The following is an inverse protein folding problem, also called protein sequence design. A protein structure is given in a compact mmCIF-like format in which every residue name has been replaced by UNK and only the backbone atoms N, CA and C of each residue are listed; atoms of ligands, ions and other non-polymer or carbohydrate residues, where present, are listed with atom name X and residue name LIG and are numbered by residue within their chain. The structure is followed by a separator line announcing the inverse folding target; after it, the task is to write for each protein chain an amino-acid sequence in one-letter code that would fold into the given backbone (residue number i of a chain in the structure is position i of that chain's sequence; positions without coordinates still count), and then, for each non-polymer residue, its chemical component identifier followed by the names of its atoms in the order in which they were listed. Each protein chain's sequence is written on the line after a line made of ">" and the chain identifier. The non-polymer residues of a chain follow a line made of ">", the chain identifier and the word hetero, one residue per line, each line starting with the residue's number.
data_IF_074468189168
#
_entry.id   IF_074468189168
#
_cell.length_a   1.000
_cell.length_b   1.000
_cell.length_c   1.000
_cell.angle_alpha   90.00
_cell.angle_beta   90.00
_cell.angle_gamma   90.00
#
_symmetry.space_group_name_H-M   'P 1'
#
loop_
_entity.id
_entity.type
_entity.pdbx_description
1 polymer ?
#
# COMPACT_ATOMS: atom_id res chain seq x y z
N UNK A 1 9.08 5.67 5.77
CA UNK A 1 8.56 5.47 7.13
C UNK A 1 7.22 5.74 6.51
N UNK A 2 6.13 5.24 7.06
CA UNK A 2 4.77 5.52 7.08
C UNK A 2 4.28 6.54 8.36
N UNK A 3 3.99 7.49 7.97
CA UNK A 3 2.90 8.71 8.04
C UNK A 3 2.14 8.65 8.88
N UNK A 4 1.40 8.24 10.12
CA UNK A 4 0.11 8.08 10.60
C UNK A 4 -0.67 9.13 11.15
N UNK A 5 -1.61 9.55 10.60
CA UNK A 5 -2.44 10.57 11.05
C UNK A 5 -3.68 9.73 11.94
N UNK A 6 -3.02 10.10 12.99
CA UNK A 6 -4.04 9.01 14.04
C UNK A 6 -5.31 9.85 14.43
N UNK A 7 -5.96 10.66 14.39
CA UNK A 7 -7.01 11.42 14.46
C UNK A 7 -8.00 10.57 13.28
N UNK A 8 -7.58 10.18 11.86
CA UNK A 8 -8.53 9.75 10.73
C UNK A 8 -8.63 8.55 11.09
N UNK A 9 -9.70 7.74 10.74
CA UNK A 9 -10.52 6.29 9.92
C UNK A 9 -11.24 6.49 9.14
N UNK A 10 -10.39 5.90 8.27
CA UNK A 10 -10.91 5.59 7.03
C UNK A 10 -12.07 3.92 7.17
N UNK A 11 -13.58 4.13 6.76
CA UNK A 11 -13.98 2.96 7.31
C UNK A 11 -14.75 2.19 5.73
N UNK A 12 -14.99 0.90 5.70
CA UNK A 12 -15.81 0.51 4.89
C UNK A 12 -17.10 0.37 4.73
N UNK A 13 -17.68 0.45 3.36
CA UNK A 13 -19.14 0.73 3.81
C UNK A 13 -20.01 -0.39 4.75
N UNK A 14 -20.94 0.25 5.29
CA UNK A 14 -21.98 -0.46 6.57
C UNK A 14 -21.12 -0.95 8.16
N UNK A 15 -19.74 -0.06 7.80
CA UNK A 15 -19.48 -0.21 9.51
C UNK A 15 -20.01 0.90 9.77
N UNK A 16 -20.40 0.51 11.48
CA UNK A 16 -21.55 1.16 12.27
C UNK A 16 -20.32 2.43 12.68
N UNK A 17 -20.97 3.55 12.22
CA UNK A 17 -20.49 4.97 13.24
C UNK A 17 -20.42 4.94 14.79
N UNK A 18 -21.49 4.44 15.53
CA UNK A 18 -21.85 4.72 16.67
C UNK A 18 -20.28 4.17 17.49
N UNK A 19 -19.54 3.20 16.44
CA UNK A 19 -18.56 1.99 17.24
C UNK A 19 -17.17 2.67 17.31
N UNK A 20 -17.22 4.16 16.71
CA UNK A 20 -15.74 4.86 16.58
C UNK A 20 -15.82 6.15 17.28
N UNK A 21 -14.64 6.38 18.08
CA UNK A 21 -14.91 7.48 18.64
C UNK A 21 -15.37 9.10 18.43
N UNK A 22 -16.06 9.53 18.98
CA UNK A 22 -16.34 11.28 18.52
C UNK A 22 -15.80 11.91 18.21
N UNK A 23 -14.21 11.88 18.99
CA UNK A 23 -12.84 13.00 18.41
C UNK A 23 -12.23 11.97 16.73
N UNK A 24 -12.59 11.17 16.37
CA UNK A 24 -12.21 11.05 15.11
C UNK A 24 -12.78 11.61 13.89
N UNK A 25 -12.22 12.35 12.64
CA UNK A 25 -12.57 12.61 11.61
C UNK A 25 -12.82 11.01 10.77
N UNK A 26 -13.87 10.70 10.58
CA UNK A 26 -14.46 9.22 9.31
C UNK A 26 -14.70 10.10 7.89
N UNK A 27 -13.91 8.74 7.20
CA UNK A 27 -14.18 8.79 5.79
C UNK A 27 -14.63 7.51 5.65
N UNK A 28 -15.54 7.05 4.56
CA UNK A 28 -16.29 5.93 3.75
C UNK A 28 -15.19 5.92 2.43
N UNK A 29 -15.12 4.92 2.75
CA UNK A 29 -14.41 4.37 1.27
C UNK A 29 -15.15 3.61 0.48
N UNK A 30 -15.16 3.89 -0.98
CA UNK A 30 -15.53 4.09 -2.01
C UNK A 30 -14.80 3.06 -2.87
N UNK A 31 -14.20 1.90 -2.72
CA UNK A 31 -13.61 1.05 -3.33
C UNK A 31 -13.96 0.58 -4.95
N UNK A 32 -15.71 1.11 -5.76
CA UNK A 32 -15.98 1.28 -6.88
C UNK A 32 -15.58 1.30 -8.26
N UNK A 33 -13.88 2.07 -7.78
CA UNK A 33 -13.00 2.91 -8.73
C UNK A 33 -12.40 1.45 -9.79
N UNK A 34 -10.60 1.49 -9.05
CA UNK A 34 -10.38 0.84 -9.60
C UNK A 34 -9.74 -0.12 -8.14
N UNK A 35 -9.20 -1.83 -8.50
CA UNK A 35 -8.60 -2.27 -7.91
C UNK A 35 -7.71 -2.14 -7.13
N UNK A 36 -7.72 -2.66 -5.35
CA UNK A 36 -6.66 -1.81 -4.74
C UNK A 36 -6.65 0.08 -4.68
N UNK A 37 -7.55 0.46 -5.31
CA UNK A 37 -7.98 2.16 -4.91
C UNK A 37 -9.14 2.37 -4.42
N UNK A 38 -9.21 3.60 -4.10
CA UNK A 38 -10.45 3.54 -3.18
C UNK A 38 -10.85 5.52 -3.22
N UNK A 39 -12.26 5.71 -3.17
CA UNK A 39 -12.31 7.26 -3.00
C UNK A 39 -12.24 7.33 -1.97
N UNK A 40 -12.20 8.57 -0.56
CA UNK A 40 -12.84 9.13 0.88
C UNK A 40 -13.94 9.79 0.73
N UNK A 41 -14.80 9.33 1.16
CA UNK A 41 -16.27 10.02 1.24
C UNK A 41 -16.23 10.92 2.61
N UNK A 42 -16.43 12.00 2.77
CA UNK A 42 -16.80 12.35 4.06
C UNK A 42 -18.16 12.41 4.74
N UNK A 43 -17.88 11.13 6.09
CA UNK A 43 -19.31 10.68 6.52
C UNK A 43 -19.24 11.38 7.73
N UNK A 44 -18.21 11.84 8.84
CA UNK A 44 -18.31 12.56 9.88
C UNK A 44 -16.94 13.55 10.44
N UNK A 45 -16.59 14.80 10.58
CA UNK A 45 -16.15 15.05 11.06
C UNK A 45 -15.53 15.48 12.91
N UNK A 46 -14.77 15.71 13.54
CA UNK A 46 -14.86 15.82 14.71
C UNK A 46 -15.12 16.87 15.46
N UNK A 47 -14.92 16.96 16.52
CA UNK A 47 -15.67 18.54 16.99
C UNK A 47 -14.81 19.40 16.94
N UNK A 48 -13.43 19.15 16.87
CA UNK A 48 -11.94 19.93 16.43
C UNK A 48 -11.14 19.28 15.61
N UNK A 49 -11.22 19.85 14.31
CA UNK A 49 -10.92 18.89 12.95
C UNK A 49 -9.28 20.18 12.42
N UNK A 50 -7.93 19.33 12.13
CA UNK A 50 -7.54 20.07 11.80
C UNK A 50 -7.27 20.81 10.43
N UNK A 51 -6.70 21.65 10.03
CA UNK A 51 -6.64 21.86 9.00
C UNK A 51 -6.37 20.89 7.96
N UNK A 52 -4.92 19.96 7.76
CA UNK A 52 -4.98 19.12 7.22
C UNK A 52 -5.61 18.70 6.41
N UNK A 53 -6.67 18.25 7.17
CA UNK A 53 -8.15 17.00 7.27
C UNK A 53 -9.22 18.25 6.24
N UNK A 54 -9.38 19.62 6.65
CA UNK A 54 -10.48 20.53 6.16
C UNK A 54 -10.56 20.87 4.41
N UNK A 55 -8.52 21.80 4.70
CA UNK A 55 -8.54 22.17 3.44
C UNK A 55 -8.54 20.82 2.14
N UNK A 56 -8.23 19.64 2.39
CA UNK A 56 -8.31 18.69 0.89
C UNK A 56 -9.97 18.30 0.90
N UNK A 57 -10.66 18.67 1.38
CA UNK A 57 -11.94 18.44 1.27
C UNK A 57 -12.51 18.96 0.03
N UNK A 58 -13.19 18.46 -1.03
CA UNK A 58 -13.69 18.86 -2.09
C UNK A 58 -14.41 18.43 -2.86
N UNK A 59 -16.07 19.13 -2.84
CA UNK A 59 -17.21 18.41 -3.46
C UNK A 59 -17.12 17.99 -5.03
N UNK A 60 -17.99 16.38 -5.41
CA UNK A 60 -18.11 15.80 -6.75
C UNK A 60 -19.81 16.22 -6.96
N UNK A 61 -19.92 16.42 -8.10
CA UNK A 61 -21.03 17.12 -8.77
C UNK A 61 -22.53 16.57 -8.27
N UNK A 62 -22.21 15.52 -7.45
CA UNK A 62 -23.55 14.88 -6.60
C UNK A 62 -23.92 15.70 -5.54
N UNK A 63 -22.99 16.63 -4.74
CA UNK A 63 -22.64 17.38 -3.40
C UNK A 63 -21.93 16.69 -2.29
N UNK A 64 -21.80 15.14 -2.95
CA UNK A 64 -21.06 14.78 -1.48
C UNK A 64 -19.15 14.92 -1.31
N UNK A 65 -18.52 15.72 -0.45
CA UNK A 65 -17.31 16.03 0.14
C UNK A 65 -16.97 14.65 0.21
N UNK A 66 -15.78 15.38 -0.77
CA UNK A 66 -14.49 14.17 -0.74
C UNK A 66 -13.71 14.26 -0.60
N UNK A 67 -12.61 13.44 -0.03
CA UNK A 67 -11.01 13.44 0.37
C UNK A 67 -9.45 13.58 -0.58
N UNK A 68 -9.30 15.05 -1.41
CA UNK A 68 -8.77 14.93 -2.49
C UNK A 68 -7.03 14.30 -1.79
N UNK A 69 -6.17 13.40 -2.15
CA UNK A 69 -5.29 13.13 -2.15
C UNK A 69 -4.18 13.81 -2.60
N UNK A 70 -4.49 14.74 -3.60
CA UNK A 70 -3.13 15.61 -4.01
C UNK A 70 -3.28 16.80 -3.51
N UNK A 71 -4.66 17.56 -3.28
CA UNK A 71 -4.77 18.44 -1.74
C UNK A 71 -4.37 18.03 -0.57
N UNK A 72 -4.51 16.76 0.01
CA UNK A 72 -3.44 16.59 1.09
C UNK A 72 -2.50 16.33 1.20
N UNK A 73 -1.90 16.00 0.15
CA UNK A 73 -0.40 16.07 -0.17
C UNK A 73 0.22 17.55 0.10
N UNK A 74 -0.68 18.82 -0.47
CA UNK A 74 -0.34 20.39 -0.83
C UNK A 74 -0.01 20.51 0.36
N UNK A 75 -0.82 20.16 1.60
CA UNK A 75 -1.01 20.76 2.75
C UNK A 75 -0.07 20.16 4.46
N UNK A 76 0.03 18.92 3.59
CA UNK A 76 1.04 17.98 4.31
C UNK A 76 2.64 18.65 3.84
N UNK A 77 2.63 18.98 2.94
CA UNK A 77 3.94 19.81 2.14
C UNK A 77 4.13 21.39 2.75
N UNK A 78 2.79 21.66 2.89
CA UNK A 78 2.62 23.10 3.51
C UNK A 78 3.04 23.26 4.70
N UNK A 79 2.76 22.17 5.66
CA UNK A 79 3.26 21.90 6.93
C UNK A 79 4.41 21.89 7.65
N UNK A 80 5.08 20.81 6.53
CA UNK A 80 6.33 20.52 6.58
C UNK A 80 7.46 22.12 6.92
N UNK A 81 7.24 22.45 6.12
CA UNK A 81 8.35 23.89 5.32
C UNK A 81 8.16 24.70 6.61
N UNK A 82 7.17 24.40 7.52
CA UNK A 82 6.99 25.76 8.27
C UNK A 82 8.11 25.33 10.14
N UNK A 83 8.31 24.35 10.08
CA UNK A 83 9.23 23.61 11.11
C UNK A 83 11.11 24.07 10.57
N UNK A 84 11.19 25.24 11.03
CA UNK A 84 12.41 26.10 11.05
C UNK A 84 13.43 25.73 12.39
N UNK A 85 13.18 24.39 12.45
CA UNK A 85 14.34 24.05 13.36
C UNK A 85 15.54 22.87 13.04
N UNK A 86 14.73 22.37 11.71
CA UNK A 86 15.54 21.66 11.03
C UNK A 86 15.51 21.94 9.81
N UNK A 87 17.05 22.20 8.74
CA UNK A 87 16.79 22.27 7.46
C UNK A 87 16.37 21.22 6.83
N UNK A 88 15.07 21.55 6.31
CA UNK A 88 14.56 19.76 5.67
C UNK A 88 14.18 20.72 4.07
N UNK A 89 14.88 19.76 3.15
CA UNK A 89 14.88 20.17 2.06
C UNK A 89 14.02 18.88 1.00
N UNK A 90 13.01 19.47 0.87
CA UNK A 90 11.39 18.22 0.33
C UNK A 90 12.71 18.06 -1.17
N UNK A 91 12.15 16.98 -1.65
CA UNK A 91 12.40 16.23 -3.28
C UNK A 91 11.53 15.94 -3.59
N UNK A 92 11.63 16.00 -5.18
CA UNK A 92 10.19 15.63 -6.28
C UNK A 92 9.49 14.33 -5.59
N UNK A 93 7.85 14.07 -5.53
CA UNK A 93 7.84 12.71 -5.34
C UNK A 93 8.17 11.85 -5.89
N UNK A 94 7.88 10.78 -5.35
CA UNK A 94 8.44 9.29 -6.31
C UNK A 94 7.63 8.48 -6.21
N UNK A 95 6.60 8.36 -6.32
CA UNK A 95 4.99 7.32 -6.76
C UNK A 95 4.50 7.85 -5.09
N UNK A 96 4.32 7.22 -4.14
CA UNK A 96 3.80 7.43 -2.69
C UNK A 96 4.41 8.06 -1.74
N UNK A 97 6.02 8.39 -2.36
CA UNK A 97 6.98 8.75 -1.01
C UNK A 97 7.30 9.89 -1.26
N UNK A 98 7.27 10.86 -0.32
CA UNK A 98 8.12 12.32 -0.26
C UNK A 98 9.05 12.25 0.28
N UNK A 99 10.04 12.17 -0.22
CA UNK A 99 12.04 11.84 -0.33
C UNK A 99 11.47 13.82 0.20
N UNK A 100 12.92 13.52 1.31
CA UNK A 100 13.64 14.55 2.47
C UNK A 100 14.81 14.65 2.64
N UNK A 101 15.44 15.41 2.39
CA UNK A 101 16.88 15.33 3.27
C UNK A 101 16.72 16.48 4.70
N UNK A 102 17.38 15.57 5.67
CA UNK A 102 17.11 16.66 6.86
C UNK A 102 18.65 16.87 7.25
N UNK A 103 19.21 18.11 6.99
CA UNK A 103 20.32 18.77 7.84
C UNK A 103 21.62 18.19 7.03
N UNK A 104 21.06 18.13 5.47
CA UNK A 104 21.85 17.74 4.40
C UNK A 104 22.45 16.27 4.23
N UNK A 105 21.90 15.70 5.53
CA UNK A 105 22.89 14.77 6.23
C UNK A 105 21.72 13.33 5.81
N UNK A 106 20.86 13.42 6.12
CA UNK A 106 19.63 12.69 6.79
C UNK A 106 19.10 12.26 5.44
N UNK A 107 18.74 11.33 4.58
CA UNK A 107 17.69 11.35 3.56
C UNK A 107 16.62 10.01 4.15
N UNK A 108 15.52 10.57 4.08
CA UNK A 108 14.33 9.66 4.38
C UNK A 108 13.48 9.57 3.19
N UNK A 109 12.53 8.82 3.34
CA UNK A 109 11.20 8.40 2.22
C UNK A 109 9.94 8.28 3.22
N UNK A 110 9.12 9.51 3.33
CA UNK A 110 7.86 9.35 4.01
C UNK A 110 6.57 9.28 3.08
N UNK A 111 5.83 8.10 3.67
CA UNK A 111 4.39 7.91 2.84
C UNK A 111 3.91 8.20 4.03
N UNK A 112 2.82 9.25 3.81
CA UNK A 112 1.98 9.68 4.50
C UNK A 112 0.57 8.41 4.02
N UNK A 113 -0.21 8.23 5.65
CA UNK A 113 -1.15 6.95 5.62
C UNK A 113 -2.14 7.12 6.33
N UNK A 114 -3.39 7.07 6.07
CA UNK A 114 -4.77 6.77 6.91
C UNK A 114 -5.07 5.86 7.15
N UNK A 115 -5.10 5.53 8.74
CA UNK A 115 -5.56 4.06 9.01
C UNK A 115 -6.95 3.56 8.65
N UNK A 116 -7.34 2.38 8.08
CA UNK A 116 -8.73 2.12 7.34
C UNK A 116 -8.71 0.69 8.15
N UNK A 117 -10.23 0.82 8.33
CA UNK A 117 -11.02 -0.97 8.70
C UNK A 117 -11.70 -1.33 7.14
N UNK A 118 -10.34 -2.61 6.97
CA UNK A 118 -11.16 -3.22 5.85
C UNK A 118 -11.48 -4.88 6.09
N UNK A 119 -12.35 -4.68 6.84
CA UNK A 119 -12.66 -6.24 7.27
C UNK A 119 -13.23 -7.29 6.60
N UNK A 120 -13.55 -6.84 5.41
CA UNK A 120 -14.03 -8.06 3.95
C UNK A 120 -13.35 -8.59 3.51
N UNK A 121 -11.95 -7.73 3.22
CA UNK A 121 -10.92 -7.65 2.55
C UNK A 121 -9.77 -9.01 3.77
N UNK A 122 -9.68 -8.41 4.73
CA UNK A 122 -9.19 -8.96 5.70
C UNK A 122 -9.56 -10.44 6.38
N UNK A 123 -11.15 -10.54 6.68
CA UNK A 123 -11.57 -11.91 6.71
C UNK A 123 -11.40 -12.98 5.63
N UNK A 124 -11.78 -11.97 4.14
CA UNK A 124 -11.95 -13.00 3.19
C UNK A 124 -10.43 -13.78 3.14
N UNK A 125 -9.48 -12.73 3.11
CA UNK A 125 -7.82 -13.76 3.10
C UNK A 125 -7.89 -14.57 4.45
N UNK A 126 -8.42 -14.08 5.47
CA UNK A 126 -8.41 -14.81 6.83
C UNK A 126 -8.74 -16.25 6.60
N UNK A 127 -9.76 -16.18 5.83
CA UNK A 127 -10.74 -17.66 5.47
C UNK A 127 -9.99 -18.20 4.35
N UNK A 128 -8.95 -18.27 3.79
CA UNK A 128 -8.18 -19.26 2.76
C UNK A 128 -7.89 -20.74 3.26
N UNK A 129 -7.64 -21.49 2.34
CA UNK A 129 -7.53 -22.91 2.63
C UNK A 129 -5.74 -22.66 2.35
N UNK A 130 -5.23 -23.01 3.60
CA UNK A 130 -3.25 -22.91 3.76
C UNK A 130 -2.74 -23.30 5.01
N UNK A 131 -1.56 -24.09 4.65
CA UNK A 131 -0.55 -24.32 5.95
C UNK A 131 0.30 -24.00 6.14
N UNK A 132 0.37 -22.54 5.56
CA UNK A 132 1.28 -21.29 6.35
C UNK A 132 1.06 -20.16 5.83
N UNK A 133 1.02 -18.63 7.05
CA UNK A 133 1.39 -19.19 7.64
C UNK A 133 0.40 -19.36 8.83
N UNK A 134 1.32 -20.09 9.87
CA UNK A 134 0.41 -20.25 11.50
C UNK A 134 -0.88 -19.58 11.74
N UNK A 135 -2.32 -19.97 12.54
CA UNK A 135 -3.16 -19.41 12.68
C UNK A 135 -2.72 -18.02 13.29
N UNK A 136 -2.28 -17.64 14.27
CA UNK A 136 -1.69 -16.93 14.86
C UNK A 136 -1.11 -15.64 14.51
N UNK A 137 -0.31 -16.08 13.30
CA UNK A 137 0.44 -14.88 12.56
C UNK A 137 -1.04 -14.85 11.75
N UNK A 138 -1.96 -15.22 11.13
CA UNK A 138 -3.06 -15.12 10.49
C UNK A 138 -3.51 -13.80 11.46
N UNK A 139 -3.93 -14.43 12.95
CA UNK A 139 -4.94 -13.54 13.74
C UNK A 139 -3.79 -12.07 13.36
N UNK A 140 -2.84 -11.84 13.98
CA UNK A 140 -2.12 -10.70 13.98
C UNK A 140 -1.86 -10.23 12.72
N UNK A 141 -1.90 -10.40 11.42
CA UNK A 141 -2.31 -10.03 10.44
C UNK A 141 -3.45 -9.18 10.23
N UNK A 142 -4.41 -9.91 10.83
CA UNK A 142 -6.04 -9.53 10.49
C UNK A 142 -5.83 -7.98 11.37
N UNK A 143 -5.09 -7.91 12.77
CA UNK A 143 -5.21 -7.06 14.30
C UNK A 143 -4.06 -5.90 13.33
N UNK A 144 -3.64 -6.24 13.03
CA UNK A 144 -2.35 -4.92 12.27
C UNK A 144 -3.59 -4.06 11.24
N UNK A 145 -4.44 -4.40 10.90
CA UNK A 145 -5.44 -4.09 10.08
C UNK A 145 -4.59 -3.29 8.56
N UNK A 146 -5.18 -2.18 8.00
CA UNK A 146 -4.99 -1.85 6.55
C UNK A 146 -4.98 -0.37 6.92
N UNK A 147 -3.95 0.33 5.76
CA UNK A 147 -3.82 1.63 5.37
C UNK A 147 -4.70 2.37 4.42
N UNK A 148 -4.96 3.35 3.67
CA UNK A 148 -4.54 4.21 2.74
C UNK A 148 -3.52 4.92 2.29
N UNK A 149 -3.18 5.14 1.23
CA UNK A 149 -2.07 5.83 0.60
C UNK A 149 -2.51 6.99 -0.39
N UNK A 150 -2.37 8.22 -0.36
CA UNK A 150 -2.78 9.88 -0.97
C UNK A 150 -1.89 8.90 -2.62
N UNK A 151 -2.37 7.94 -3.29
CA UNK A 151 -1.45 7.68 -4.59
C UNK A 151 -3.24 6.76 -5.16
N UNK A 152 -3.15 8.12 -6.31
CA UNK A 152 -4.55 7.56 -6.79
C UNK A 152 -3.42 6.32 -8.59
N UNK A 153 -5.04 5.56 -8.57
CA UNK A 153 -4.39 5.11 -9.81
C UNK A 153 -3.66 5.44 -10.86
N UNK A 154 -2.65 4.94 -11.57
CA UNK A 154 -1.73 5.34 -12.74
C UNK A 154 -2.58 6.07 -14.03
N UNK A 155 -3.68 5.14 -14.18
CA UNK A 155 -4.35 5.58 -15.49
C UNK A 155 -5.82 5.74 -15.28
N UNK A 156 -6.14 6.91 -14.02
CA UNK A 156 -7.53 7.48 -13.79
C UNK A 156 -7.23 8.39 -14.57
N UNK A 157 -8.11 9.15 -14.97
CA UNK A 157 -8.47 10.44 -14.40
C UNK A 157 -8.50 11.35 -13.42
N UNK A 158 -9.17 10.48 -12.47
CA UNK A 158 -9.77 10.87 -10.56
C UNK A 158 -8.56 10.76 -10.22
N UNK A 159 -7.48 10.48 -10.42
CA UNK A 159 -5.88 10.13 -9.76
C UNK A 159 -5.52 11.09 -8.60
N UNK A 160 -6.27 12.37 -8.91
CA UNK A 160 -5.79 13.57 -7.80
C UNK A 160 -6.84 13.28 -6.58
N UNK A 161 -8.08 12.58 -6.58
CA UNK A 161 -8.83 12.22 -5.35
C UNK A 161 -8.77 10.56 -4.56
N UNK A 162 -7.95 9.96 -5.59
CA UNK A 162 -7.92 8.47 -5.66
C UNK A 162 -6.90 8.44 -4.41
N UNK A 163 -6.96 7.02 -3.68
CA UNK A 163 -6.40 6.42 -2.89
C UNK A 163 -6.03 5.47 -2.94
N UNK A 164 -4.59 4.72 -2.22
CA UNK A 164 -4.22 3.47 -2.69
C UNK A 164 -4.59 2.71 -1.24
N UNK A 165 -5.17 1.74 -1.07
CA UNK A 165 -5.20 0.49 0.08
C UNK A 165 -3.92 -0.13 -0.19
N UNK A 166 -3.17 -0.34 1.26
CA UNK A 166 -2.09 -0.52 1.48
C UNK A 166 -2.48 -1.38 2.84
N UNK A 167 -1.54 -3.03 3.25
CA UNK A 167 -1.51 -3.73 3.75
C UNK A 167 -0.31 -3.89 4.69
N UNK A 168 0.72 -2.56 4.89
CA UNK A 168 2.49 -3.20 4.96
C UNK A 168 2.50 -3.67 6.20
N UNK A 169 2.15 -3.59 7.14
CA UNK A 169 2.12 -4.03 8.43
C UNK A 169 2.04 -5.55 8.51
N UNK A 170 0.91 -5.71 8.12
CA UNK A 170 0.29 -7.31 7.88
C UNK A 170 1.59 -7.97 6.92
N UNK A 171 1.46 -7.28 5.75
CA UNK A 171 2.89 -8.13 5.03
C UNK A 171 3.84 -8.09 5.72
N UNK A 172 4.74 -7.31 6.06
CA UNK A 172 5.57 -7.13 7.39
C UNK A 172 5.59 -8.26 8.46
N UNK A 173 4.87 -8.45 9.04
CA UNK A 173 4.34 -9.72 9.62
C UNK A 173 4.75 -10.92 9.13
N UNK A 174 3.84 -10.89 7.91
CA UNK A 174 4.01 -12.12 6.83
C UNK A 174 5.57 -12.47 6.57
N UNK A 175 6.37 -11.36 6.30
CA UNK A 175 8.01 -11.62 5.74
C UNK A 175 8.54 -11.85 7.18
N UNK A 176 8.58 -11.40 8.17
CA UNK A 176 8.97 -11.77 9.28
C UNK A 176 8.85 -13.00 9.66
N UNK A 177 7.37 -14.07 9.08
CA UNK A 177 7.78 -15.36 9.37
C UNK A 177 7.77 -16.29 8.21
N UNK A 178 8.60 -16.12 7.41
CA UNK A 178 9.35 -16.58 6.60
C UNK A 178 10.58 -17.65 6.92
N UNK A 179 10.85 -18.78 6.48
CA UNK A 179 11.53 -19.85 6.69
C UNK A 179 13.40 -18.80 6.33
N UNK A 180 14.43 -19.61 6.53
CA UNK A 180 15.22 -19.14 5.99
C UNK A 180 15.74 -19.05 4.57
N UNK A 181 15.23 -20.19 3.97
CA UNK A 181 15.16 -20.74 2.53
C UNK A 181 14.33 -19.26 1.61
N UNK A 182 12.85 -19.47 2.25
CA UNK A 182 12.20 -18.79 1.52
C UNK A 182 12.89 -17.07 1.89
N UNK A 183 13.15 -16.85 2.81
CA UNK A 183 13.93 -15.19 3.00
C UNK A 183 15.23 -15.20 2.24
N UNK A 184 16.17 -16.20 1.50
CA UNK A 184 16.86 -16.37 0.87
C UNK A 184 16.19 -16.21 -0.57
N UNK A 185 15.44 -16.79 -0.84
CA UNK A 185 14.98 -17.01 -2.26
C UNK A 185 14.48 -15.28 -2.30
N UNK A 186 13.80 -14.53 -1.53
CA UNK A 186 13.48 -13.19 -1.62
C UNK A 186 14.52 -12.49 -1.54
N UNK A 187 15.57 -12.19 -0.80
CA UNK A 187 16.99 -11.45 -0.72
C UNK A 187 17.33 -11.77 -2.77
N UNK A 188 17.92 -12.48 -2.84
CA UNK A 188 18.52 -13.00 -4.31
C UNK A 188 17.26 -12.77 -5.71
N UNK A 189 16.18 -12.90 -5.23
CA UNK A 189 15.12 -12.23 -6.18
C UNK A 189 15.37 -10.64 -5.97
N UNK A 190 15.88 -9.76 -5.00
CA UNK A 190 15.34 -8.46 -4.93
C UNK A 190 16.94 -8.14 -5.36
N UNK A 191 18.18 -8.61 -5.51
CA UNK A 191 19.15 -8.48 -5.96
C UNK A 191 19.36 -8.45 -7.71
N UNK A 192 18.55 -9.27 -7.83
CA UNK A 192 18.75 -9.59 -9.38
C UNK A 192 17.69 -8.29 -9.89
N UNK A 193 16.41 -8.22 -9.01
CA UNK A 193 16.03 -6.92 -9.58
C UNK A 193 16.74 -5.64 -9.55
N UNK A 194 17.49 -5.48 -8.46
CA UNK A 194 18.23 -4.20 -7.91
C UNK A 194 19.21 -4.11 -9.46
N UNK A 195 20.49 -4.98 -9.59
CA UNK A 195 21.38 -4.92 -10.81
C UNK A 195 20.70 -5.53 -11.82
N UNK A 196 20.17 -6.29 -12.08
CA UNK A 196 19.92 -6.70 -13.18
C UNK A 196 18.13 -6.56 -14.17
N UNK A 197 17.38 -6.76 -13.23
CA UNK A 197 15.99 -6.31 -14.29
C UNK A 197 15.73 -4.82 -13.91
N UNK A 198 15.65 -3.95 -13.32
CA UNK A 198 15.25 -2.56 -12.83
C UNK A 198 15.73 -1.37 -13.95
N UNK A 199 17.03 -1.99 -14.11
CA UNK A 199 17.59 -1.21 -15.43
C UNK A 199 17.37 -1.15 -16.62
N UNK A 200 16.98 -2.19 -17.28
CA UNK A 200 16.16 -2.97 -18.47
C UNK A 200 14.36 -2.56 -18.31
N UNK A 201 13.62 -2.94 -17.00
CA UNK A 201 12.60 -2.84 -17.07
C UNK A 201 12.14 -2.25 -15.63
N UNK A 202 11.46 -0.86 -15.93
CA UNK A 202 10.86 -0.17 -14.49
C UNK A 202 9.78 -0.67 -13.87
N UNK A 203 8.74 -1.23 -14.83
CA UNK A 203 7.59 -1.61 -14.55
C UNK A 203 7.60 -2.91 -13.35
N UNK A 204 8.99 -3.69 -13.48
CA UNK A 204 9.05 -4.50 -11.91
C UNK A 204 9.06 -3.65 -10.62
N UNK A 205 8.91 -4.52 -9.96
CA UNK A 205 9.27 -3.66 -8.64
C UNK A 205 9.43 -4.81 -7.46
N UNK A 206 9.84 -4.22 -6.31
CA UNK A 206 9.81 -5.31 -5.31
C UNK A 206 9.22 -5.48 -4.58
N UNK A 207 7.48 -4.80 -4.83
CA UNK A 207 6.23 -5.32 -4.46
C UNK A 207 6.16 -6.64 -5.36
N UNK A 208 6.19 -6.91 -6.59
CA UNK A 208 5.91 -7.88 -7.45
C UNK A 208 6.19 -9.27 -7.07
N UNK A 209 7.92 -9.15 -6.80
CA UNK A 209 8.20 -10.24 -5.89
C UNK A 209 8.30 -10.30 -4.80
N UNK A 210 7.77 -9.57 -3.68
CA UNK A 210 7.36 -9.88 -2.53
C UNK A 210 6.08 -10.55 -2.66
N UNK A 211 5.37 -10.57 -3.51
CA UNK A 211 4.23 -10.93 -3.68
C UNK A 211 4.21 -12.29 -4.30
N UNK A 212 5.19 -12.52 -5.34
CA UNK A 212 5.61 -14.00 -5.64
C UNK A 212 6.32 -14.70 -4.77
N UNK A 213 7.07 -14.40 -4.25
CA UNK A 213 7.67 -14.83 -2.85
C UNK A 213 6.08 -15.23 -1.49
N UNK A 214 5.71 -14.25 -1.24
CA UNK A 214 4.14 -14.93 -0.27
C UNK A 214 3.28 -15.61 -0.89
N UNK A 215 3.09 -15.58 -2.36
CA UNK A 215 2.21 -16.66 -2.90
C UNK A 215 2.98 -18.01 -2.64
N UNK A 216 3.91 -18.13 -3.14
CA UNK A 216 4.92 -19.43 -3.30
C UNK A 216 4.96 -19.76 -1.71
N UNK A 217 5.40 -19.06 -0.81
CA UNK A 217 5.13 -19.58 0.75
C UNK A 217 3.60 -20.16 1.03
N UNK A 218 2.51 -19.08 0.35
CA UNK A 218 1.51 -19.77 0.89
C UNK A 218 0.49 -21.25 0.49
N UNK A 219 1.23 -21.19 -0.56
CA UNK A 219 1.15 -22.56 -1.65
C UNK A 219 1.82 -23.93 -1.73
N UNK A 220 2.49 -23.67 -0.37
CA UNK A 220 3.90 -24.84 -0.78
C UNK A 220 3.81 -24.95 1.02
N UNK A 221 3.92 -26.13 1.68
CA UNK A 221 4.11 -26.13 2.64
C UNK A 221 6.00 -26.08 3.31
N UNK A 222 6.30 -25.56 4.12
CA UNK A 222 7.32 -24.40 4.79
C UNK A 222 8.65 -25.66 4.67
N UNK A 223 8.47 -27.25 5.08
CA UNK A 223 9.06 -28.05 5.53
C UNK A 223 9.85 -28.09 3.77
N UNK A 224 9.00 -28.18 2.40
CA UNK A 224 9.32 -28.39 0.92
C UNK A 224 10.65 -26.85 0.97
N UNK A 225 10.98 -26.23 1.67
CA UNK A 225 11.96 -25.02 1.68
C UNK A 225 12.84 -25.03 2.61
N UNK A 226 14.29 -25.77 1.92
CA UNK A 226 15.77 -26.49 2.73
C UNK A 226 16.40 -25.84 1.62
N UNK A 227 18.02 -25.56 2.31
CA UNK A 227 18.82 -24.98 1.62
C UNK A 227 19.20 -25.73 0.75
N UNK A 228 18.99 -27.10 -0.10
CA UNK A 228 18.76 -27.84 -1.30
C UNK A 228 18.19 -27.31 -2.27
N UNK A 229 17.00 -27.34 -1.28
CA UNK A 229 15.51 -26.69 -2.58
C UNK A 229 15.87 -25.45 -2.78
N UNK A 230 16.65 -24.78 -2.83
CA UNK A 230 16.51 -22.87 -2.93
C UNK A 230 16.73 -22.27 -4.35
N UNK A 231 17.77 -23.42 -4.84
CA UNK A 231 17.84 -22.66 -6.43
C UNK A 231 16.60 -23.22 -7.25
N UNK A 232 15.98 -24.68 -6.69
CA UNK A 232 14.55 -25.07 -7.42
C UNK A 232 13.66 -23.99 -7.26
N UNK A 233 13.26 -23.19 -5.85
CA UNK A 233 12.70 -22.03 -5.85
C UNK A 233 12.88 -20.98 -6.15
N UNK A 234 14.20 -20.43 -6.35
CA UNK A 234 14.57 -19.32 -7.39
C UNK A 234 14.09 -19.15 -8.16
N UNK A 235 14.39 -20.72 -9.27
CA UNK A 235 14.18 -20.65 -10.52
C UNK A 235 12.76 -20.16 -10.48
N UNK A 236 11.89 -21.25 -10.08
CA UNK A 236 10.32 -21.07 -9.61
C UNK A 236 9.84 -19.77 -9.43
N UNK A 237 10.00 -18.74 -8.95
CA UNK A 237 10.02 -17.27 -8.26
C UNK A 237 10.24 -16.50 -9.65
N UNK A 238 11.36 -16.64 -10.79
CA UNK A 238 11.69 -16.31 -11.93
C UNK A 238 11.10 -16.87 -12.96
N UNK A 239 10.72 -17.88 -12.95
CA UNK A 239 9.42 -18.48 -14.20
C UNK A 239 7.85 -18.13 -13.72
N UNK A 240 7.49 -17.64 -12.12
CA UNK A 240 6.27 -16.60 -12.28
C UNK A 240 7.06 -15.30 -12.79
N UNK A 241 7.59 -14.74 -12.13
CA UNK A 241 7.82 -13.46 -12.77
C UNK A 241 7.83 -12.91 -14.32
N UNK A 242 8.06 -14.30 -14.67
CA UNK A 242 8.27 -13.95 -16.66
C UNK A 242 6.61 -14.29 -17.04
N UNK A 243 5.55 -15.27 -16.74
CA UNK A 243 4.38 -15.50 -16.43
C UNK A 243 3.36 -14.04 -15.98
N UNK A 244 3.88 -13.57 -15.11
CA UNK A 244 3.30 -12.51 -15.15
C UNK A 244 3.40 -11.33 -15.88
N UNK A 245 4.62 -11.14 -16.66
CA UNK A 245 5.10 -10.09 -17.40
C UNK A 245 4.38 -10.19 -18.89
N UNK A 246 4.35 -11.69 -19.13
CA UNK A 246 3.23 -12.04 -20.66
C UNK A 246 2.13 -11.63 -20.29
N UNK A 247 1.31 -11.99 -18.96
CA UNK A 247 -0.03 -11.19 -18.80
C UNK A 247 -0.54 -10.04 -19.09
N UNK A 248 0.74 -8.86 -18.43
CA UNK A 248 0.51 -7.68 -18.58
C UNK A 248 0.43 -7.14 -20.27
N UNK A 249 1.48 -7.74 -20.70
CA UNK A 249 1.78 -7.23 -22.18
C UNK A 249 0.91 -7.68 -23.46
N UNK A 250 -0.57 -8.50 -22.91
CA UNK A 250 -1.01 -8.98 -23.35
C UNK A 250 -2.34 -7.90 -23.41
N UNK A 251 -2.55 -7.54 -21.96
CA UNK A 251 -3.86 -6.73 -21.37
C UNK A 251 -3.71 -5.23 -22.24
N UNK A 252 -2.50 -4.85 -22.01
CA UNK A 252 -1.71 -3.58 -23.00
C UNK A 252 -2.31 -3.23 -24.19
N UNK A 253 -1.94 -4.55 -24.89
CA UNK A 253 -2.24 -4.44 -26.75
C UNK A 253 -3.67 -4.64 -26.86
N UNK A 254 -4.44 -5.33 -26.02
CA UNK A 254 -5.96 -4.93 -26.24
C UNK A 254 -6.53 -3.31 -25.72
N UNK A 255 -5.70 -3.03 -24.58
CA UNK A 255 -6.09 -2.09 -24.77
C UNK A 255 -5.83 -0.68 -25.59
N UNK A 256 -4.72 -0.87 -26.48
CA UNK A 256 -4.05 0.33 -27.68
C UNK A 256 -5.06 -0.43 -28.87
N UNK A 257 -6.15 -1.48 -28.73
CA UNK A 257 -5.62 -1.76 -30.23
C UNK A 257 -7.60 -1.22 -30.16
N UNK A 258 -8.01 -0.88 -29.64
CA UNK A 258 -9.86 0.11 -29.69
C UNK A 258 -9.24 1.69 -30.02
N UNK A 259 -8.97 1.69 -31.36
CA UNK A 259 -8.68 3.38 -31.97
C UNK A 259 -9.50 3.26 -33.19
#
# INVERSE_FOLDING_TARGET
>A
MLHLQNFILCVETGISLHTIPEDMDVFRMDTRVYPGHCILLLERLAHFTMKIITAPLCDNRYGDALFSSSLFLDECSASLSFDRRLQVVQHKRAGPSTPHTINEKIHTDTVHALRCLCPSVLQRWAARPRQWPLPVIVKKVVSVGAYVTPTGFKDSVNKHIEWRICFNSGETELINNLNDTQAKVYVILKMTLKYILKPKNKEITSYVLKNIVLWQAERNTQTHFSAYSLLHWLHYGLRELRMGSRYHGHARRRSQGNT
#
